data_IF_372884692846
#
_entry.id   IF_372884692846
#
_cell.length_a   1.000
_cell.length_b   1.000
_cell.length_c   1.000
_cell.angle_alpha   90.00
_cell.angle_beta   90.00
_cell.angle_gamma   90.00
#
_symmetry.space_group_name_H-M   'P 1'
#
loop_
_entity.id
_entity.type
_entity.pdbx_description
1 polymer ?
#
# COMPACT_ATOMS: atom_id res chain seq x y z
N UNK A 1 33.92 3.86 -10.66
CA UNK A 1 32.76 4.38 -11.13
C UNK A 1 31.75 3.53 -11.44
N UNK A 2 30.92 3.06 -10.21
CA UNK A 2 29.87 1.89 -10.24
C UNK A 2 29.23 2.26 -11.12
N UNK A 3 28.48 1.57 -11.78
CA UNK A 3 27.66 1.66 -12.92
C UNK A 3 26.59 1.45 -12.48
N UNK A 4 25.36 2.45 -12.58
CA UNK A 4 24.59 2.64 -12.61
C UNK A 4 23.42 1.33 -12.46
N UNK A 5 22.39 0.85 -11.42
CA UNK A 5 21.56 -0.07 -11.63
C UNK A 5 21.13 -0.26 -13.18
N UNK A 6 20.93 -1.14 -13.85
CA UNK A 6 20.25 -1.51 -15.51
C UNK A 6 19.14 -0.88 -14.82
N UNK A 7 18.93 0.23 -15.70
CA UNK A 7 17.31 0.82 -16.04
C UNK A 7 16.70 -0.35 -15.82
N UNK A 8 15.23 0.22 -15.11
CA UNK A 8 13.73 0.05 -14.72
C UNK A 8 13.33 -0.25 -16.16
N UNK A 9 13.15 -2.05 -16.29
CA UNK A 9 12.57 -2.13 -17.44
C UNK A 9 11.26 -2.84 -17.73
N UNK A 10 11.29 -1.33 -18.41
CA UNK A 10 9.75 -1.12 -19.06
C UNK A 10 9.02 -1.74 -19.56
N UNK A 11 9.15 -3.02 -19.83
CA UNK A 11 8.83 -4.21 -21.27
C UNK A 11 7.28 -4.57 -20.59
N UNK A 12 6.50 -4.13 -20.60
CA UNK A 12 5.18 -4.73 -21.10
C UNK A 12 4.08 -4.53 -20.14
N UNK A 13 4.16 -4.50 -18.61
CA UNK A 13 3.58 -4.86 -17.69
C UNK A 13 2.90 -3.13 -17.25
N UNK A 14 2.69 -2.72 -17.66
CA UNK A 14 3.25 -0.84 -16.76
C UNK A 14 1.94 -0.19 -16.38
N UNK A 15 0.43 -1.08 -15.53
CA UNK A 15 -0.56 -0.35 -15.12
C UNK A 15 -0.34 -0.48 -13.62
N UNK A 16 -0.84 0.31 -13.21
CA UNK A 16 -0.48 -0.40 -11.44
C UNK A 16 -1.67 -0.62 -11.09
N UNK A 17 -1.48 -1.38 -10.19
CA UNK A 17 -2.73 -2.18 -9.49
C UNK A 17 -2.98 -1.26 -8.05
N UNK A 18 -3.91 -1.79 -7.50
CA UNK A 18 -5.07 -1.17 -6.43
C UNK A 18 -5.48 -2.03 -5.65
N UNK A 19 -5.81 -2.11 -4.41
CA UNK A 19 -6.21 -2.60 -3.42
C UNK A 19 -6.61 -1.78 -1.95
N UNK A 20 -8.35 -1.97 -1.54
CA UNK A 20 -8.66 -1.32 -0.70
C UNK A 20 -9.83 -1.52 -0.78
N UNK A 21 -10.68 -0.18 0.00
CA UNK A 21 -12.21 0.15 -0.20
C UNK A 21 -12.86 1.19 -1.24
N UNK A 22 -13.22 1.13 -1.78
CA UNK A 22 -13.31 2.47 -2.40
C UNK A 22 -15.20 2.82 -2.26
N UNK A 23 -15.72 3.53 -2.06
CA UNK A 23 -16.80 3.94 -1.25
C UNK A 23 -18.26 3.32 -2.50
N UNK A 24 -17.82 3.60 -3.57
CA UNK A 24 -18.77 2.81 -4.36
C UNK A 24 -18.76 1.30 -4.90
N UNK A 25 -17.72 1.08 -4.68
CA UNK A 25 -18.02 -1.07 -4.55
C UNK A 25 -18.51 -1.55 -3.46
N UNK A 26 -18.89 -1.27 -2.00
CA UNK A 26 -19.53 -1.16 -0.74
C UNK A 26 -18.22 -2.09 -0.10
N UNK A 27 -17.24 -2.92 -0.65
CA UNK A 27 -16.49 -3.93 0.19
C UNK A 27 -15.36 -3.31 -0.94
N UNK A 28 -13.95 -4.30 0.04
CA UNK A 28 -12.72 -4.24 -0.14
C UNK A 28 -12.05 -5.03 -1.84
N UNK A 29 -11.80 -4.24 -2.63
CA UNK A 29 -11.61 -4.33 -3.99
C UNK A 29 -10.01 -4.40 -4.48
N UNK A 30 -9.91 -5.26 -5.45
CA UNK A 30 -8.62 -4.97 -6.11
C UNK A 30 -8.62 -5.23 -7.59
N UNK A 31 -7.19 -5.30 -8.17
CA UNK A 31 -7.47 -4.91 -9.54
C UNK A 31 -5.85 -4.75 -9.52
N UNK A 32 -5.22 -5.50 -10.67
CA UNK A 32 -4.10 -5.85 -11.29
C UNK A 32 -2.84 -6.10 -10.05
N UNK A 33 -3.65 -6.47 -8.95
CA UNK A 33 -2.39 -6.92 -7.49
C UNK A 33 -2.19 -8.53 -7.54
N UNK A 34 -1.28 -8.83 -7.53
CA UNK A 34 -0.96 -10.42 -7.19
C UNK A 34 -1.81 -10.73 -5.87
N UNK A 35 -1.94 -11.51 -5.34
CA UNK A 35 -2.65 -12.07 -4.54
C UNK A 35 -1.79 -12.47 -3.07
N UNK A 36 -0.73 -13.07 -3.49
CA UNK A 36 0.15 -12.98 -2.01
C UNK A 36 0.44 -11.25 -2.09
N UNK A 37 0.78 -10.58 -2.55
CA UNK A 37 1.00 -8.90 -2.45
C UNK A 37 -0.22 -8.45 -1.53
N UNK A 38 -1.07 -8.44 -1.91
CA UNK A 38 -2.92 -7.56 -1.08
C UNK A 38 -2.95 -8.87 -0.12
N UNK A 39 -2.71 -10.17 0.33
CA UNK A 39 -2.82 -10.75 1.77
C UNK A 39 -1.76 -10.28 2.38
N UNK A 40 -0.85 -9.77 2.18
CA UNK A 40 0.38 -8.96 3.36
C UNK A 40 -0.09 -7.67 4.01
N UNK A 41 -0.02 -6.88 2.15
CA UNK A 41 -0.91 -5.54 2.91
C UNK A 41 -1.99 -5.64 3.80
N UNK A 42 -3.01 -6.58 3.52
CA UNK A 42 -4.36 -6.35 4.50
C UNK A 42 -4.56 -7.10 5.52
N UNK A 43 -3.22 -7.98 5.54
CA UNK A 43 -2.83 -7.89 7.14
C UNK A 43 -2.35 -6.72 7.96
N UNK A 44 -1.52 -6.19 7.64
CA UNK A 44 -0.41 -4.84 7.94
C UNK A 44 -1.58 -4.18 8.26
N UNK A 45 -2.45 -3.66 6.92
CA UNK A 45 -3.56 -2.13 7.19
C UNK A 45 -4.19 -2.77 8.27
N UNK A 46 -4.96 -4.16 8.35
CA UNK A 46 -5.96 -4.19 9.14
C UNK A 46 -5.64 -4.39 10.37
N UNK A 47 -4.18 -4.69 10.85
CA UNK A 47 -3.78 -4.78 12.49
C UNK A 47 -3.40 -2.97 12.59
N UNK A 48 -2.64 -2.34 11.94
CA UNK A 48 -2.78 -0.64 12.10
C UNK A 48 -4.36 -0.24 12.36
N UNK A 49 -5.21 -0.74 11.41
CA UNK A 49 -6.67 0.01 11.77
C UNK A 49 -7.16 -0.39 13.17
N UNK A 50 -6.59 -1.52 13.85
CA UNK A 50 -6.99 -2.32 15.20
C UNK A 50 -6.16 -1.34 16.27
N UNK A 51 -5.26 -0.71 16.06
CA UNK A 51 -3.73 -0.25 16.83
C UNK A 51 -3.88 0.90 16.80
N UNK A 52 -3.53 1.83 15.97
CA UNK A 52 -3.64 3.34 15.69
C UNK A 52 -5.06 4.00 16.96
N UNK A 53 -6.42 3.70 16.94
CA UNK A 53 -7.16 3.80 17.88
C UNK A 53 -6.53 3.60 19.17
N UNK A 54 -6.04 2.56 19.48
CA UNK A 54 -5.57 2.97 21.04
C UNK A 54 -4.55 3.73 21.38
N UNK A 55 -3.56 3.80 20.86
CA UNK A 55 -2.39 4.79 20.17
C UNK A 55 -2.67 6.17 20.58
N UNK A 56 -3.91 6.39 19.92
CA UNK A 56 -4.37 8.10 19.38
C UNK A 56 -5.16 8.44 20.31
N UNK A 57 -6.18 7.46 20.92
CA UNK A 57 -7.29 7.83 21.76
C UNK A 57 -8.04 8.30 20.69
N UNK A 58 -8.93 9.80 21.54
CA UNK A 58 -9.81 10.44 20.90
C UNK A 58 -9.31 11.62 19.43
N UNK A 59 -8.05 10.99 19.53
CA UNK A 59 -7.51 11.97 18.32
C UNK A 59 -7.74 11.07 16.55
N UNK A 60 -7.88 10.02 17.09
CA UNK A 60 -7.55 8.99 16.07
C UNK A 60 -8.39 9.03 15.09
N UNK A 61 -9.72 9.84 14.97
CA UNK A 61 -10.86 9.87 13.81
C UNK A 61 -9.97 10.83 12.91
N UNK A 62 -9.78 12.33 13.52
CA UNK A 62 -9.03 13.43 13.12
C UNK A 62 -8.19 13.39 12.15
N UNK A 63 -7.43 12.53 12.99
CA UNK A 63 -6.00 12.22 12.52
C UNK A 63 -5.70 11.12 11.00
N UNK A 64 -7.10 10.18 11.19
CA UNK A 64 -7.20 9.44 9.93
C UNK A 64 -8.05 10.32 8.88
N UNK A 65 -8.69 10.71 8.96
CA UNK A 65 -9.61 11.49 8.30
C UNK A 65 -8.93 12.93 7.54
N UNK A 66 -7.73 13.45 8.34
CA UNK A 66 -6.90 14.41 7.67
C UNK A 66 -5.01 14.05 7.00
N UNK A 67 -5.24 12.09 7.51
CA UNK A 67 -4.06 12.04 6.93
C UNK A 67 -3.20 11.91 5.47
N UNK A 68 -2.45 12.51 5.34
CA UNK A 68 -1.90 12.80 4.26
C UNK A 68 -1.58 11.74 2.97
N UNK A 69 -1.73 11.55 1.81
CA UNK A 69 -1.53 10.53 0.66
C UNK A 69 -0.05 10.18 0.96
N UNK A 70 0.32 9.31 1.94
CA UNK A 70 1.62 8.60 2.02
C UNK A 70 2.38 7.69 0.73
N UNK A 71 3.02 8.39 0.10
CA UNK A 71 4.07 7.62 -0.97
C UNK A 71 5.22 6.66 0.02
N UNK A 72 4.85 5.12 -0.34
CA UNK A 72 5.90 4.47 -0.01
C UNK A 72 6.98 3.59 -1.14
N UNK A 73 8.35 3.29 -0.46
CA UNK A 73 8.97 2.25 -1.13
C UNK A 73 8.97 1.02 -0.19
N UNK A 74 9.07 0.29 -0.83
CA UNK A 74 9.23 -1.10 0.28
C UNK A 74 10.32 -2.47 -0.55
N UNK A 75 11.27 -2.71 -0.30
CA UNK A 75 12.36 -3.43 -0.56
C UNK A 75 12.42 -4.82 -0.74
N UNK A 76 12.76 -5.48 -1.50
CA UNK A 76 13.53 -7.03 -1.82
C UNK A 76 12.87 -7.49 -0.26
N UNK A 77 12.36 -8.67 -0.15
CA UNK A 77 12.30 -9.25 1.39
C UNK A 77 11.19 -9.00 1.91
N UNK A 78 10.10 -7.28 1.64
CA UNK A 78 9.54 -7.27 2.95
C UNK A 78 7.81 -7.96 2.07
N UNK A 79 7.54 -7.92 1.04
CA UNK A 79 6.33 -8.88 0.27
C UNK A 79 6.43 -10.35 -0.61
N UNK A 80 7.48 -10.15 -1.39
CA UNK A 80 8.05 -10.77 -2.39
C UNK A 80 9.92 -10.08 -2.52
N UNK A 81 10.30 -11.14 -3.67
CA UNK A 81 11.47 -9.92 -3.73
C UNK A 81 11.73 -8.78 -4.96
N UNK A 82 10.93 -7.94 -4.81
CA UNK A 82 10.21 -6.98 -6.21
C UNK A 82 10.29 -6.13 -5.24
N UNK A 83 11.05 -4.62 -5.57
CA UNK A 83 10.45 -3.74 -5.39
C UNK A 83 9.20 -3.50 -5.20
N UNK A 84 8.56 -2.62 -4.68
CA UNK A 84 7.13 -1.97 -4.83
C UNK A 84 7.09 -0.63 -4.44
N UNK A 85 6.61 0.18 -5.61
CA UNK A 85 6.27 1.51 -4.78
C UNK A 85 5.07 2.07 -4.88
N UNK A 86 4.35 3.04 -4.16
CA UNK A 86 3.05 3.52 -4.69
C UNK A 86 2.49 4.26 -3.43
N UNK A 87 1.27 4.26 -3.58
CA UNK A 87 0.79 5.51 -2.60
C UNK A 87 -0.13 4.94 -1.87
N UNK A 88 -0.62 5.39 -0.54
CA UNK A 88 -1.81 5.21 0.25
C UNK A 88 -2.12 6.14 0.70
N UNK A 89 -3.66 6.03 0.16
CA UNK A 89 -4.52 7.59 1.60
C UNK A 89 -5.70 6.86 2.55
N UNK A 90 -6.17 7.54 3.36
CA UNK A 90 -7.20 7.34 4.01
C UNK A 90 -8.68 7.22 3.33
N UNK A 91 -9.11 6.04 3.06
CA UNK A 91 -10.06 6.19 2.74
C UNK A 91 -11.32 5.66 3.03
#
# INVERSE_FOLDING_TARGET
MSALPEALNTSGDTVPGWYGKVAALGDFAQRRLPQHCVRHCDAWLSGMMQDLPKVLGARWLDTYLTAPVLRFAWAPGVVDMKWWFGVLMAS
#
